data_IF_573880309456
#
_entry.id   IF_573880309456
#
_cell.length_a   1.000
_cell.length_b   1.000
_cell.length_c   1.000
_cell.angle_alpha   90.00
_cell.angle_beta   90.00
_cell.angle_gamma   90.00
#
_symmetry.space_group_name_H-M   'P 1'
#
loop_
_entity.id
_entity.type
_entity.pdbx_description
1 polymer ?
#
# COMPACT_ATOMS: atom_id res chain seq x y z
N UNK A 1 8.98 8.20 -5.46
CA UNK A 1 8.83 9.04 -4.32
C UNK A 1 10.11 8.67 -2.68
N UNK A 2 9.72 9.00 -1.99
CA UNK A 2 10.92 8.62 -1.01
C UNK A 2 9.83 8.19 -0.18
N UNK A 3 11.21 6.97 0.85
CA UNK A 3 10.97 6.21 2.05
C UNK A 3 10.48 6.83 3.00
N UNK A 4 9.33 7.19 3.85
CA UNK A 4 9.21 7.99 4.70
C UNK A 4 9.45 6.85 5.88
N UNK A 5 10.91 6.88 7.20
CA UNK A 5 10.30 5.77 8.11
C UNK A 5 9.58 6.60 9.10
N UNK A 6 8.87 7.64 9.45
CA UNK A 6 7.84 7.89 10.40
C UNK A 6 6.67 7.34 9.77
N UNK A 7 5.94 6.26 8.89
CA UNK A 7 5.29 5.45 8.20
C UNK A 7 5.09 4.21 9.37
N UNK A 8 4.10 3.80 10.44
CA UNK A 8 3.78 2.76 10.86
C UNK A 8 3.85 1.20 10.04
N UNK A 9 4.27 0.62 9.73
CA UNK A 9 4.01 -0.70 9.09
C UNK A 9 4.53 -1.97 10.13
N UNK A 10 3.27 -2.79 10.16
CA UNK A 10 3.02 -3.98 10.78
C UNK A 10 3.41 -4.63 9.42
N UNK A 11 3.41 -5.64 10.22
CA UNK A 11 3.69 -7.10 9.40
C UNK A 11 2.53 -8.45 9.90
N UNK A 12 2.35 -9.09 9.53
CA UNK A 12 1.11 -10.59 9.34
C UNK A 12 1.42 -11.67 9.02
N UNK A 13 1.41 -12.71 9.84
CA UNK A 13 1.75 -13.85 9.25
C UNK A 13 0.85 -14.45 7.89
N UNK A 14 1.63 -14.96 6.90
CA UNK A 14 0.84 -15.25 5.75
C UNK A 14 0.72 -13.58 4.71
N UNK A 15 1.15 -12.41 5.14
CA UNK A 15 1.36 -11.64 4.10
C UNK A 15 2.84 -11.55 4.10
N UNK A 16 3.06 -11.23 2.31
CA UNK A 16 4.88 -10.87 2.23
C UNK A 16 4.96 -9.59 3.08
N UNK A 17 6.53 -10.13 3.19
CA UNK A 17 6.50 -8.40 4.27
C UNK A 17 7.23 -7.44 2.85
N UNK A 18 7.32 -6.12 3.32
CA UNK A 18 8.12 -5.27 1.92
C UNK A 18 9.53 -6.01 2.21
N UNK A 19 10.11 -6.25 0.77
CA UNK A 19 11.96 -6.21 0.77
C UNK A 19 12.04 -5.35 -0.56
N UNK A 20 13.43 -6.07 -0.91
CA UNK A 20 14.38 -4.58 -1.86
C UNK A 20 13.24 -4.23 -3.01
N UNK A 21 12.86 -5.53 -3.50
CA UNK A 21 11.56 -5.06 -4.63
C UNK A 21 10.86 -3.90 -4.00
N UNK A 22 9.98 -3.97 -3.07
CA UNK A 22 9.21 -2.91 -2.65
C UNK A 22 9.97 -1.89 -2.63
N UNK A 23 10.98 -1.59 -1.98
CA UNK A 23 11.54 -0.33 -1.84
C UNK A 23 12.11 -0.12 -3.36
N UNK A 24 12.62 -0.81 -4.23
CA UNK A 24 13.34 -0.27 -5.60
C UNK A 24 11.33 0.68 -6.35
N UNK A 25 10.78 -0.05 -5.97
CA UNK A 25 9.46 0.51 -6.24
C UNK A 25 8.74 1.97 -6.29
N UNK A 26 8.79 1.58 -4.90
CA UNK A 26 8.67 3.10 -3.91
C UNK A 26 9.80 4.46 -4.78
N UNK A 27 10.90 4.31 -4.74
CA UNK A 27 11.80 5.01 -5.04
C UNK A 27 11.83 5.45 -6.81
N UNK A 28 11.27 4.28 -7.80
CA UNK A 28 10.86 4.01 -9.23
C UNK A 28 9.69 4.97 -9.57
N UNK A 29 9.28 4.97 -8.81
CA UNK A 29 7.55 5.84 -9.21
C UNK A 29 7.54 6.93 -8.89
N UNK A 30 7.12 8.13 -9.67
CA UNK A 30 6.96 9.13 -8.87
C UNK A 30 5.05 9.52 -9.07
N UNK A 31 4.45 10.89 -8.11
CA UNK A 31 3.00 10.28 -8.07
C UNK A 31 3.01 11.73 -7.62
N UNK A 32 2.18 12.71 -8.61
CA UNK A 32 1.68 13.79 -7.91
C UNK A 32 0.42 14.54 -7.05
N UNK A 33 0.34 15.57 -6.78
CA UNK A 33 -1.12 15.62 -6.18
C UNK A 33 -2.14 16.13 -7.04
N UNK A 34 -3.06 15.05 -6.53
CA UNK A 34 -4.44 15.39 -7.35
C UNK A 34 -4.71 13.99 -9.11
N UNK A 35 -3.61 13.21 -8.58
CA UNK A 35 -3.24 11.76 -9.47
C UNK A 35 -4.22 11.09 -8.66
N UNK A 36 -4.49 9.54 -9.96
CA UNK A 36 -5.27 8.29 -8.89
C UNK A 36 -4.74 7.12 -9.34
N UNK A 37 -4.47 6.93 -8.18
CA UNK A 37 -3.50 5.49 -8.31
C UNK A 37 -4.34 4.11 -7.95
N UNK A 38 -3.98 3.20 -8.80
CA UNK A 38 -4.24 1.82 -8.51
C UNK A 38 -2.95 0.92 -8.12
N UNK A 39 -2.99 0.46 -6.99
CA UNK A 39 -1.71 -0.75 -6.41
C UNK A 39 -2.72 -1.83 -6.59
N UNK A 40 -1.90 -2.78 -7.32
CA UNK A 40 -2.10 -3.88 -7.52
C UNK A 40 -1.29 -4.98 -6.69
N UNK A 41 -1.57 -6.14 -5.51
CA UNK A 41 -1.12 -7.21 -4.55
C UNK A 41 -0.34 -6.10 -3.55
N UNK A 42 -1.36 -5.50 -2.87
CA UNK A 42 -0.61 -4.61 -2.27
C UNK A 42 -0.07 -4.58 -0.77
N UNK A 43 -0.20 -6.06 -0.53
CA UNK A 43 0.12 -6.62 0.83
C UNK A 43 0.17 -5.88 1.60
N UNK A 44 1.20 -5.38 2.50
CA UNK A 44 0.63 -4.91 3.82
C UNK A 44 1.12 -3.14 3.56
N UNK A 45 1.35 -2.57 2.13
CA UNK A 45 0.96 -1.23 2.05
C UNK A 45 2.06 -0.30 1.83
N UNK A 46 3.42 -1.26 1.30
CA UNK A 46 3.97 -0.30 1.47
C UNK A 46 4.46 1.48 1.07
N UNK A 47 4.34 0.77 -0.82
CA UNK A 47 3.75 1.82 -1.96
C UNK A 47 2.27 2.17 -1.35
N UNK A 48 1.24 2.07 -1.12
CA UNK A 48 -0.23 2.33 -1.50
C UNK A 48 -0.18 3.41 -0.19
N UNK A 49 0.83 2.91 0.94
CA UNK A 49 0.34 4.18 1.66
C UNK A 49 1.19 5.54 1.83
N UNK A 50 2.73 4.99 0.77
CA UNK A 50 3.51 6.81 0.14
C UNK A 50 2.58 7.19 -0.72
N UNK A 51 2.08 6.50 -1.83
CA UNK A 51 1.08 7.43 -2.23
C UNK A 51 -0.10 7.84 -1.94
N UNK A 52 -0.65 7.50 -0.68
CA UNK A 52 -1.66 7.89 -0.08
C UNK A 52 -1.93 9.19 0.88
N UNK A 53 -0.33 9.12 1.09
CA UNK A 53 -0.64 10.73 1.23
C UNK A 53 -0.42 12.14 0.33
N UNK A 54 -0.25 11.50 -0.86
CA UNK A 54 -0.21 12.65 -1.77
C UNK A 54 -1.10 12.61 -2.73
N UNK A 55 -1.58 11.36 -2.95
CA UNK A 55 -2.56 11.06 -4.11
C UNK A 55 -4.38 9.99 -3.58
N UNK A 56 -4.91 10.14 -4.37
CA UNK A 56 -6.14 9.04 -4.31
C UNK A 56 -6.02 7.85 -4.43
N UNK A 57 -5.96 6.94 -3.72
CA UNK A 57 -5.14 5.56 -3.63
C UNK A 57 -6.25 4.66 -3.63
N UNK A 58 -6.30 3.23 -4.66
CA UNK A 58 -7.89 2.61 -4.36
C UNK A 58 -6.18 0.94 -4.58
N UNK A 59 -5.97 0.49 -3.00
CA UNK A 59 -4.90 -0.20 -3.01
C UNK A 59 -6.00 -1.93 -2.94
N UNK A 60 -5.10 -2.77 -3.64
CA UNK A 60 -6.04 -4.53 -4.44
C UNK A 60 -4.94 -4.78 -3.59
N UNK A 61 -5.61 -6.32 -3.44
CA UNK A 61 -4.89 -7.81 -2.87
C UNK A 61 -5.88 -9.05 -2.91
N UNK A 62 -5.51 -10.19 -3.40
CA UNK A 62 -6.11 -11.31 -3.30
C UNK A 62 -6.27 -11.45 -2.12
N UNK A 63 -5.49 -11.41 -1.49
CA UNK A 63 -5.36 -12.40 0.25
C UNK A 63 -6.23 -11.44 0.88
N UNK A 64 -7.04 -12.45 1.75
CA UNK A 64 -8.20 -11.37 2.59
C UNK A 64 -7.02 -10.71 3.98
N UNK A 65 -5.92 -11.83 4.94
CA UNK A 65 -4.82 -11.26 5.60
C UNK A 65 -4.09 -9.65 4.90
N UNK A 66 -3.59 -9.97 3.87
CA UNK A 66 -3.13 -8.57 2.77
C UNK A 66 -4.33 -6.98 3.34
N UNK A 67 -5.48 -7.56 2.90
CA UNK A 67 -6.53 -5.93 2.55
C UNK A 67 -6.84 -5.89 4.49
N UNK A 68 -6.82 -7.20 5.50
CA UNK A 68 -6.85 -6.23 6.48
C UNK A 68 -6.01 -5.70 7.85
N UNK A 69 -4.37 -6.22 6.98
CA UNK A 69 -3.62 -5.56 7.52
C UNK A 69 -3.03 -4.25 7.19
N UNK A 70 -3.57 -4.24 5.41
CA UNK A 70 -3.37 -2.60 5.22
C UNK A 70 -4.56 -1.94 5.63
N UNK A 71 -5.47 -2.25 5.99
CA UNK A 71 -6.51 -1.24 6.42
C UNK A 71 -5.97 -0.73 8.09
N UNK A 72 -5.90 -1.70 8.35
CA UNK A 72 -5.25 -1.37 9.64
C UNK A 72 -3.93 -0.51 9.67
N UNK A 73 -2.74 -0.70 8.98
CA UNK A 73 -1.66 0.61 8.77
C UNK A 73 -1.64 1.55 7.93
N UNK A 74 -2.70 1.59 7.08
CA UNK A 74 -4.05 2.80 6.57
C UNK A 74 -4.50 3.82 7.93
N UNK A 75 -5.20 3.11 8.69
CA UNK A 75 -5.79 3.45 10.09
C UNK A 75 -4.58 4.32 11.11
N UNK A 76 -3.52 3.59 11.22
CA UNK A 76 -2.82 3.55 12.60
C UNK A 76 -1.73 4.75 11.83
N UNK A 77 -2.19 5.12 10.44
CA UNK A 77 -1.08 6.31 10.09
C UNK A 77 -2.07 7.37 9.25
N UNK A 78 -3.10 7.42 9.74
CA UNK A 78 -4.44 8.23 9.18
C UNK A 78 -4.50 8.57 8.07
N UNK A 79 -4.09 7.85 7.02
CA UNK A 79 -3.77 7.90 5.67
C UNK A 79 -5.26 7.39 5.19
N UNK A 80 -6.22 8.28 4.65
CA UNK A 80 -6.96 7.79 3.93
C UNK A 80 -6.71 6.57 2.53
N UNK A 81 -7.33 5.41 2.63
CA UNK A 81 -6.78 4.91 1.32
C UNK A 81 -8.31 3.77 1.12
N UNK A 82 -8.42 3.88 -0.02
CA UNK A 82 -9.57 2.37 -0.40
C UNK A 82 -9.13 1.13 -0.43
N UNK A 83 -9.32 0.28 0.10
CA UNK A 83 -8.53 -1.09 0.14
C UNK A 83 -9.89 -2.17 0.03
N UNK A 84 -9.76 -2.75 -1.39
CA UNK A 84 -10.72 -3.91 -2.62
C UNK A 84 -9.85 -5.02 -1.63
N UNK A 85 -10.29 -5.90 -1.37
CA UNK A 85 -9.78 -7.61 -2.02
C UNK A 85 -10.50 -7.84 -3.33
N UNK A 86 -9.77 -8.01 -4.21
CA UNK A 86 -10.14 -8.20 -5.36
C UNK A 86 -9.25 -9.37 -6.17
N UNK A 87 -9.43 -10.71 -7.18
CA UNK A 87 -8.77 -10.90 -8.07
C UNK A 87 -8.72 -10.67 -9.38
N UNK A 88 -7.46 -10.19 -9.79
CA UNK A 88 -7.51 -9.66 -10.96
C UNK A 88 -8.26 -10.22 -12.33
N UNK A 89 -8.34 -11.85 -12.27
CA UNK A 89 -8.75 -12.83 -13.13
C UNK A 89 -10.16 -13.21 -13.54
N UNK A 90 -10.57 -12.51 -12.02
CA UNK A 90 -12.17 -13.25 -11.46
C UNK A 90 -12.58 -12.08 -11.39
#
# INVERSE_FOLDING_TARGET
MEFDPGLRFDTAPGVYPPREDSHLLLSAVSIEPGERVLELGAGSGLVALHAGRIAKVVATDVNPESTRLLRRNATANRIPLAVVRCDLFR
#
